data_IF_811306199257
#
_entry.id   IF_811306199257
#
_cell.length_a   1.000
_cell.length_b   1.000
_cell.length_c   1.000
_cell.angle_alpha   90.00
_cell.angle_beta   90.00
_cell.angle_gamma   90.00
#
_symmetry.space_group_name_H-M   'P 1'
#
loop_
_entity.id
_entity.type
_entity.pdbx_description
1 polymer ?
#
# COMPACT_ATOMS: atom_id res chain seq x y z
N UNK A 1 -11.46 -7.63 4.25
CA UNK A 1 -10.58 -7.16 2.86
C UNK A 1 -9.37 -7.68 3.31
N UNK A 2 -8.77 -8.10 1.96
CA UNK A 2 -7.28 -8.67 1.77
C UNK A 2 -6.60 -8.29 1.10
N UNK A 3 -5.32 -7.18 1.37
CA UNK A 3 -5.19 -6.21 0.51
C UNK A 3 -3.03 -6.97 0.38
N UNK A 4 -3.12 -6.30 -0.98
CA UNK A 4 -1.63 -6.87 -0.88
C UNK A 4 -0.92 -5.75 -1.46
N UNK A 5 0.48 -5.52 -1.39
CA UNK A 5 1.27 -4.57 -1.31
C UNK A 5 2.57 -5.14 -2.32
N UNK A 6 2.88 -4.76 -3.11
CA UNK A 6 4.24 -5.45 -3.97
C UNK A 6 4.79 -4.20 -4.84
N UNK A 7 6.23 -4.42 -4.74
CA UNK A 7 7.25 -3.62 -5.30
C UNK A 7 8.55 -3.66 -4.94
N UNK A 8 9.40 -3.13 -5.16
CA UNK A 8 10.81 -4.04 -4.52
C UNK A 8 11.34 -3.04 -3.42
N UNK A 9 12.74 -3.91 -3.51
CA UNK A 9 13.35 -3.21 -1.51
C UNK A 9 13.66 -1.99 -2.05
N UNK A 10 13.26 -1.14 -0.76
CA UNK A 10 13.23 0.45 -0.69
C UNK A 10 12.49 0.83 -0.99
N UNK A 11 11.29 0.68 -1.83
CA UNK A 11 10.10 1.46 -2.09
C UNK A 11 9.06 1.41 -0.99
N UNK A 12 9.48 1.09 0.43
CA UNK A 12 8.79 1.10 2.02
C UNK A 12 7.31 -0.12 1.71
N UNK A 13 7.25 -0.64 0.52
CA UNK A 13 5.95 -1.48 0.84
C UNK A 13 5.19 -2.04 2.51
N UNK A 14 6.16 -2.60 2.75
CA UNK A 14 6.10 -3.24 4.33
C UNK A 14 5.50 -1.95 4.80
N UNK A 15 6.61 -1.11 5.38
CA UNK A 15 5.54 0.56 6.09
C UNK A 15 4.48 0.75 5.41
N UNK A 16 3.93 0.65 4.33
CA UNK A 16 2.59 0.78 4.37
C UNK A 16 1.46 -0.04 4.62
N UNK A 17 1.97 -1.34 4.83
CA UNK A 17 1.23 -2.44 5.22
C UNK A 17 0.87 -1.91 6.92
N UNK A 18 1.86 -1.97 7.69
CA UNK A 18 2.13 -1.80 9.00
C UNK A 18 1.41 -0.76 9.37
N UNK A 19 1.06 0.65 8.84
CA UNK A 19 0.22 1.88 8.91
C UNK A 19 -1.11 1.51 8.75
N UNK A 20 -1.24 0.79 7.55
CA UNK A 20 -2.84 0.42 6.89
C UNK A 20 -3.23 -0.57 8.30
N UNK A 21 -2.84 -1.54 8.95
CA UNK A 21 -3.09 -2.12 10.05
C UNK A 21 -2.98 -1.70 11.12
N UNK A 22 -1.80 -0.36 11.77
CA UNK A 22 -2.43 -0.23 12.76
C UNK A 22 -3.25 0.70 12.22
N UNK A 23 -3.84 1.70 11.43
CA UNK A 23 -4.77 2.37 11.38
C UNK A 23 -6.21 1.44 11.36
N UNK A 24 -6.42 0.30 10.75
CA UNK A 24 -7.44 -0.83 11.15
C UNK A 24 -7.53 -1.02 12.09
N UNK A 25 -6.68 -1.84 13.70
CA UNK A 25 -6.54 -1.61 14.84
C UNK A 25 -6.59 -0.47 15.38
N UNK A 26 -6.90 0.41 15.22
CA UNK A 26 -7.67 1.57 16.06
C UNK A 26 -8.86 2.18 15.92
N UNK A 27 -9.27 1.43 14.90
CA UNK A 27 -10.89 1.12 14.55
C UNK A 27 -11.35 0.18 14.96
N UNK A 28 -10.90 -0.51 16.02
CA UNK A 28 -11.37 -1.81 16.86
C UNK A 28 -11.24 -2.98 15.55
N UNK A 29 -10.91 -3.37 14.42
CA UNK A 29 -10.94 -4.11 13.14
C UNK A 29 -10.01 -5.22 13.73
N UNK A 30 -9.82 -6.36 13.46
CA UNK A 30 -8.90 -7.79 13.50
C UNK A 30 -8.15 -7.21 12.63
N UNK A 31 -6.59 -7.56 12.33
CA UNK A 31 -5.60 -7.09 11.31
C UNK A 31 -4.15 -8.35 11.38
N UNK A 32 -4.15 -8.75 10.62
CA UNK A 32 -3.36 -9.64 10.22
C UNK A 32 -2.24 -9.27 9.16
N UNK A 33 -0.85 -9.03 9.06
CA UNK A 33 -0.20 -8.81 8.67
C UNK A 33 0.86 -9.32 8.67
N UNK A 34 1.42 -10.10 6.68
CA UNK A 34 2.36 -11.22 6.72
C UNK A 34 3.05 -10.81 5.67
N UNK A 35 4.60 -10.76 5.57
CA UNK A 35 5.70 -10.18 3.97
C UNK A 35 6.32 -11.06 3.66
N UNK A 36 6.79 -10.89 2.53
CA UNK A 36 7.34 -11.61 2.31
C UNK A 36 8.82 -11.32 0.94
N UNK A 37 9.95 -11.20 1.23
CA UNK A 37 11.13 -10.49 0.68
C UNK A 37 11.57 -11.31 -0.01
N UNK A 38 12.35 -11.01 -1.63
CA UNK A 38 13.46 -12.07 -1.86
C UNK A 38 14.51 -11.70 -1.33
N UNK A 39 15.35 -13.03 -1.49
CA UNK A 39 16.82 -13.72 -1.07
C UNK A 39 17.99 -12.60 -1.49
N UNK A 40 17.21 -12.12 -3.09
CA UNK A 40 18.60 -11.07 -3.32
C UNK A 40 18.72 -9.85 -2.16
N UNK A 41 19.89 -9.24 -2.47
CA UNK A 41 20.39 -8.57 -1.10
C UNK A 41 20.30 -7.27 -1.85
N UNK A 42 19.38 -6.69 -3.26
CA UNK A 42 19.18 -5.69 -3.80
C UNK A 42 18.24 -6.39 -4.76
N UNK A 43 17.08 -4.97 -4.63
CA UNK A 43 16.27 -4.96 -5.78
C UNK A 43 15.27 -6.09 -6.24
N UNK A 44 15.15 -6.65 -5.25
CA UNK A 44 14.41 -8.36 -5.16
C UNK A 44 13.03 -7.88 -4.43
N UNK A 45 11.78 -8.36 -4.91
CA UNK A 45 10.64 -8.22 -4.67
C UNK A 45 10.15 -8.14 -3.34
N UNK A 46 9.70 -7.01 -3.15
CA UNK A 46 9.23 -7.19 -1.47
C UNK A 46 7.71 -7.06 -1.60
N UNK A 47 6.91 -7.97 -0.64
CA UNK A 47 5.11 -7.80 -0.99
C UNK A 47 5.12 -7.63 0.50
N UNK A 48 4.11 -7.45 0.88
CA UNK A 48 3.23 -7.37 1.96
C UNK A 48 1.68 -7.91 1.91
N UNK A 49 1.40 -8.25 3.15
CA UNK A 49 -0.05 -9.07 2.68
C UNK A 49 -0.99 -8.40 3.97
N UNK A 50 -1.82 -7.57 3.91
CA UNK A 50 -2.86 -7.06 4.97
C UNK A 50 -3.97 -7.72 5.24
N UNK A 51 -4.52 -8.28 6.28
CA UNK A 51 -6.04 -9.01 6.43
C UNK A 51 -6.69 -7.85 7.44
N UNK A 52 -7.64 -7.78 7.06
CA UNK A 52 -8.79 -6.71 8.27
C UNK A 52 -9.89 -7.23 7.61
N UNK A 53 -10.56 -7.57 9.09
CA UNK A 53 -11.73 -7.67 9.49
C UNK A 53 -12.36 -7.51 10.65
N UNK A 54 -13.68 -7.66 10.27
CA UNK A 54 -14.61 -7.32 11.51
C UNK A 54 -14.92 -8.69 12.79
N UNK A 55 -14.64 -9.62 11.56
CA UNK A 55 -14.63 -11.13 12.07
C UNK A 55 -13.02 -11.43 12.87
N UNK A 56 -13.39 -12.51 13.60
CA UNK A 56 -11.36 -13.29 13.83
C UNK A 56 -11.50 -13.77 12.71
N UNK A 57 -9.68 -13.90 12.28
CA UNK A 57 -9.17 -13.90 11.13
C UNK A 57 -8.06 -15.16 11.67
N UNK A 58 -8.92 -16.84 10.93
CA UNK A 58 -7.97 -17.23 11.25
C UNK A 58 -6.81 -18.11 9.72
N UNK A 59 -7.34 -17.41 8.87
CA UNK A 59 -6.25 -17.69 7.73
C UNK A 59 -5.03 -16.90 7.78
N UNK A 60 -4.13 -17.37 7.78
CA UNK A 60 -2.82 -16.53 7.71
C UNK A 60 -2.49 -15.97 6.09
N UNK A 61 -2.02 -16.39 5.78
CA UNK A 61 -2.44 -16.02 4.18
C UNK A 61 -3.33 -15.61 2.75
N UNK A 62 -3.05 -14.80 2.68
CA UNK A 62 -3.85 -14.65 0.94
C UNK A 62 -3.08 -15.03 0.01
N UNK A 63 -4.09 -15.97 -0.40
CA UNK A 63 -4.00 -16.55 -1.67
C UNK A 63 -4.45 -16.21 -2.70
N UNK A 64 -5.87 -14.99 -2.39
CA UNK A 64 -6.28 -14.02 -3.83
C UNK A 64 -6.68 -12.86 -2.89
N UNK A 65 -6.17 -11.62 -3.42
CA UNK A 65 -6.25 -10.36 -2.66
C UNK A 65 -7.40 -9.61 -3.53
N UNK A 66 -8.34 -9.03 -2.22
CA UNK A 66 -8.90 -7.94 -2.81
C UNK A 66 -8.75 -6.98 -3.58
N UNK A 67 -7.38 -6.45 -3.25
CA UNK A 67 -6.76 -5.00 -3.54
C UNK A 67 -5.49 -5.55 -3.48
N UNK A 68 -4.90 -5.57 -4.63
CA UNK A 68 -3.37 -5.41 -5.31
C UNK A 68 -2.74 -4.04 -5.83
N UNK A 69 -2.18 -3.44 -4.89
CA UNK A 69 -1.37 -2.36 -5.14
C UNK A 69 0.37 -2.44 -5.75
N UNK A 70 0.74 -2.09 -6.63
CA UNK A 70 1.55 -2.76 -7.12
C UNK A 70 2.16 -1.17 -7.49
N UNK A 71 3.59 -1.24 -7.01
CA UNK A 71 4.76 0.11 -7.34
C UNK A 71 6.01 -0.45 -8.30
N UNK A 72 6.10 -1.01 -8.38
CA UNK A 72 7.07 -1.99 -9.71
C UNK A 72 7.04 -3.04 -10.36
N UNK A 73 7.24 -2.85 -11.63
CA UNK A 73 6.83 -4.47 -12.47
C UNK A 73 6.77 -5.79 -12.11
N UNK A 74 8.43 -5.56 -11.39
CA UNK A 74 8.95 -6.96 -10.53
C UNK A 74 8.34 -7.65 -9.55
N UNK A 75 7.62 -6.67 -8.93
CA UNK A 75 6.96 -6.62 -7.64
C UNK A 75 5.18 -7.17 -8.27
N UNK A 76 4.86 -6.45 -8.98
CA UNK A 76 3.46 -7.19 -10.16
C UNK A 76 3.75 -8.46 -10.76
N UNK A 77 5.01 -8.67 -11.66
CA UNK A 77 4.60 -9.98 -11.93
C UNK A 77 4.53 -11.17 -11.11
N UNK A 78 5.39 -10.57 -10.04
CA UNK A 78 5.50 -11.93 -9.15
C UNK A 78 4.50 -12.82 -8.26
N UNK A 79 3.35 -11.36 -8.36
CA UNK A 79 2.06 -11.95 -7.61
C UNK A 79 0.60 -11.45 -8.10
N UNK A 80 0.41 -11.15 -9.99
CA UNK A 80 -0.57 -10.40 -10.44
C UNK A 80 -1.48 -11.81 -10.48
N UNK A 81 -1.39 -13.06 -10.39
CA UNK A 81 -2.21 -14.04 -10.67
C UNK A 81 -3.11 -13.97 -9.33
N UNK A 82 -2.43 -13.25 -7.97
CA UNK A 82 -3.19 -13.80 -6.89
C UNK A 82 -4.12 -12.50 -6.56
N UNK A 83 -4.79 -11.45 -7.35
CA UNK A 83 -5.92 -10.65 -7.41
C UNK A 83 -7.10 -11.64 -7.62
N UNK A 84 -8.45 -11.40 -6.84
CA UNK A 84 -9.57 -11.73 -7.18
C UNK A 84 -9.60 -11.61 -8.73
N UNK A 85 -11.14 -12.55 -9.22
CA UNK A 85 -11.42 -11.98 -10.20
C UNK A 85 -12.50 -11.17 -9.78
N UNK A 86 -12.82 -9.79 -10.45
CA UNK A 86 -13.16 -8.36 -9.94
C UNK A 86 -12.36 -7.43 -9.11
N UNK A 87 -11.34 -8.26 -8.23
CA UNK A 87 -10.89 -6.83 -7.60
C UNK A 87 -9.94 -5.94 -8.23
N UNK A 88 -9.57 -5.12 -7.28
CA UNK A 88 -9.42 -4.37 -7.55
C UNK A 88 -7.54 -3.90 -7.48
N UNK A 89 -7.08 -3.73 -9.03
CA UNK A 89 -5.44 -3.43 -8.86
C UNK A 89 -5.60 -1.97 -9.05
N UNK A 90 -4.24 -1.36 -8.27
CA UNK A 90 -4.13 0.10 -8.04
C UNK A 90 -2.46 -0.10 -8.37
N UNK A 91 -2.17 0.82 -9.61
CA UNK A 91 -0.79 0.42 -9.90
C UNK A 91 0.26 1.91 -9.83
N UNK A 92 1.41 2.27 -9.89
CA UNK A 92 2.39 3.21 -10.04
C UNK A 92 2.27 2.74 -11.97
N UNK A 93 1.90 4.31 -12.54
CA UNK A 93 1.34 4.04 -13.80
C UNK A 93 2.35 4.32 -14.56
N UNK A 94 3.78 4.69 -13.86
CA UNK A 94 4.96 5.45 -15.05
C UNK A 94 6.34 3.77 -14.43
N UNK A 95 5.44 3.19 -13.51
CA UNK A 95 6.76 1.53 -13.83
C UNK A 95 6.04 0.15 -13.71
N UNK A 96 4.26 0.28 -13.75
CA UNK A 96 3.72 -0.69 -13.56
C UNK A 96 3.01 -1.10 -14.91
N UNK A 97 3.26 -1.85 -15.97
CA UNK A 97 2.25 -2.06 -17.29
C UNK A 97 1.57 -3.73 -17.25
N UNK A 98 0.41 -3.40 -16.48
CA UNK A 98 -0.41 -4.52 -16.19
C UNK A 98 -1.45 -5.20 -17.32
N UNK A 99 -1.57 -6.26 -17.61
CA UNK A 99 -2.52 -6.85 -18.51
C UNK A 99 -4.09 -6.79 -17.89
N UNK A 100 -4.69 -6.21 -18.30
CA UNK A 100 -6.45 -5.72 -18.07
C UNK A 100 -6.55 -4.51 -17.35
N UNK A 101 -7.44 -4.36 -16.63
CA UNK A 101 -7.73 -2.95 -15.81
C UNK A 101 -8.02 -2.74 -14.75
N UNK A 102 -7.52 -1.68 -14.79
CA UNK A 102 -6.48 -0.82 -13.21
C UNK A 102 -7.52 0.49 -13.24
N UNK A 103 -6.62 1.13 -12.12
CA UNK A 103 -6.54 2.21 -11.41
C UNK A 103 -5.63 2.49 -11.32
N UNK A 104 -5.19 3.84 -11.07
CA UNK A 104 -3.47 4.26 -10.50
C UNK A 104 -3.34 5.87 -10.84
N UNK A 105 -1.88 6.38 -10.55
CA UNK A 105 -1.45 7.28 -10.61
C UNK A 105 -0.04 7.11 -10.59
N UNK A 106 0.51 7.90 -11.30
CA UNK A 106 2.47 8.44 -10.99
C UNK A 106 2.57 8.59 -9.50
N UNK A 107 2.36 7.81 -9.17
CA UNK A 107 2.56 8.09 -7.29
C UNK A 107 4.00 8.54 -6.93
N UNK A 108 5.13 8.28 -8.12
CA UNK A 108 6.67 8.16 -7.57
C UNK A 108 6.70 9.95 -8.06
N UNK A 109 6.10 10.30 -8.76
CA UNK A 109 5.95 11.73 -9.87
C UNK A 109 5.52 12.56 -8.85
N UNK A 110 4.19 12.16 -8.18
CA UNK A 110 3.22 12.70 -7.23
C UNK A 110 4.49 13.41 -5.84
N UNK A 111 4.52 12.33 -5.51
CA UNK A 111 5.84 12.29 -4.12
C UNK A 111 6.86 12.59 -4.28
N UNK A 112 7.69 13.07 -5.42
CA UNK A 112 8.87 14.34 -5.60
C UNK A 112 8.04 15.55 -5.71
N UNK A 113 6.96 15.83 -6.77
CA UNK A 113 6.56 16.71 -6.57
C UNK A 113 6.02 17.27 -5.05
N UNK A 114 5.35 16.74 -4.69
CA UNK A 114 4.70 17.31 -3.64
C UNK A 114 5.61 17.37 -1.93
N UNK A 115 6.49 16.44 -2.00
CA UNK A 115 7.38 16.51 -0.96
C UNK A 115 9.15 16.58 -0.95
N UNK A 116 9.58 16.74 -2.28
CA UNK A 116 10.91 16.59 -2.52
C UNK A 116 11.23 15.24 -2.68
N UNK A 117 10.80 14.39 -2.45
CA UNK A 117 11.37 12.59 -1.91
C UNK A 117 10.32 11.75 -2.79
N UNK A 118 11.00 10.90 -3.54
CA UNK A 118 10.53 9.82 -4.21
C UNK A 118 10.54 8.73 -3.02
N UNK A 119 10.71 8.48 -2.23
CA UNK A 119 11.05 7.23 -1.09
C UNK A 119 9.86 7.54 -0.59
N UNK A 120 8.51 8.32 -0.43
CA UNK A 120 7.48 8.59 0.11
C UNK A 120 6.53 7.86 -0.73
N UNK A 121 7.01 7.44 -1.62
CA UNK A 121 5.99 6.73 -2.73
C UNK A 121 4.73 5.64 -2.04
N UNK A 122 5.49 5.05 -0.85
CA UNK A 122 4.54 4.28 -0.46
C UNK A 122 3.35 5.36 0.33
N UNK A 123 3.54 6.26 0.70
CA UNK A 123 2.44 6.70 1.21
C UNK A 123 1.68 7.23 0.16
N UNK A 124 2.09 8.18 -0.62
CA UNK A 124 0.59 8.23 -1.91
C UNK A 124 0.10 7.28 -2.35
N UNK A 125 0.97 5.51 -2.41
CA UNK A 125 -0.04 4.85 -2.60
C UNK A 125 -0.93 4.35 -1.76
N UNK A 126 -0.53 4.64 -0.28
CA UNK A 126 -1.38 4.03 0.68
C UNK A 126 -2.39 4.97 0.67
N UNK A 127 -2.43 6.27 0.16
CA UNK A 127 -3.32 7.57 0.90
C UNK A 127 -4.57 7.22 -0.90
N UNK A 128 -4.45 6.69 -1.59
CA UNK A 128 -5.04 6.53 -3.09
C UNK A 128 -5.85 5.22 -2.74
N UNK A 129 -4.66 4.42 -1.98
CA UNK A 129 -5.92 2.58 -1.66
C UNK A 129 -6.59 3.45 -0.77
N UNK A 130 -6.48 3.83 0.19
CA UNK A 130 -7.63 4.36 1.42
C UNK A 130 -8.84 5.33 0.83
N UNK A 131 -8.65 6.13 -0.19
CA UNK A 131 -9.36 6.76 -1.02
C UNK A 131 -10.24 6.18 -1.67
N UNK A 132 -10.02 5.07 -2.63
CA UNK A 132 -10.43 4.52 -3.47
C UNK A 132 -11.32 2.98 -2.73
N UNK A 133 -10.90 2.51 -1.60
CA UNK A 133 -11.70 1.74 -0.69
C UNK A 133 -12.44 1.95 0.48
N UNK A 134 -12.34 2.76 0.75
CA UNK A 134 -12.54 3.36 1.99
C UNK A 134 -12.19 2.26 3.48
N UNK A 135 -11.92 1.79 3.34
CA UNK A 135 -10.89 0.52 4.25
C UNK A 135 -11.23 1.05 5.42
N UNK A 136 -10.36 1.70 5.89
CA UNK A 136 -10.32 2.91 7.19
C UNK A 136 -10.05 4.18 7.23
N UNK A 137 -10.67 5.17 7.90
CA UNK A 137 -10.62 6.47 7.74
C UNK A 137 -9.12 6.81 7.62
N UNK A 138 -9.49 7.97 7.21
CA UNK A 138 -8.29 8.80 6.53
C UNK A 138 -7.37 9.59 8.06
N UNK A 139 -8.28 9.96 9.10
CA UNK A 139 -7.66 10.15 10.51
C UNK A 139 -6.94 8.95 10.95
N UNK A 140 -7.51 8.11 10.91
CA UNK A 140 -6.86 6.67 11.47
C UNK A 140 -5.32 6.95 10.94
N UNK A 141 -5.45 6.58 9.73
CA UNK A 141 -3.69 6.60 8.66
C UNK A 141 -2.84 7.95 9.04
N UNK A 142 -3.48 8.91 9.13
CA UNK A 142 -2.68 10.16 9.78
C UNK A 142 -2.44 9.79 10.92
N UNK A 143 -2.74 9.34 11.71
CA UNK A 143 -2.47 8.74 13.27
C UNK A 143 -1.30 7.69 13.45
N UNK A 144 -1.82 6.84 12.66
CA UNK A 144 -0.64 5.97 12.36
C UNK A 144 0.49 5.72 11.75
N UNK A 145 0.78 6.83 11.04
CA UNK A 145 1.97 7.36 10.71
C UNK A 145 2.64 8.25 11.45
N UNK A 146 2.20 9.28 12.35
CA UNK A 146 3.01 9.81 13.38
C UNK A 146 3.60 8.97 14.37
N UNK A 147 2.73 7.48 14.38
CA UNK A 147 3.44 6.18 15.08
C UNK A 147 4.61 5.72 14.87
N UNK A 148 4.45 5.27 13.46
CA UNK A 148 4.94 4.82 12.88
C UNK A 148 6.43 4.71 11.77
N UNK A 149 6.45 5.99 11.13
CA UNK A 149 7.23 6.96 10.38
C UNK A 149 8.52 7.56 11.50
N UNK A 150 10.12 7.25 11.22
CA UNK A 150 10.94 7.64 12.04
C UNK A 150 10.87 9.31 12.29
N UNK A 151 11.13 9.83 13.41
CA UNK A 151 11.03 10.61 14.13
C UNK A 151 11.49 11.97 13.17
N UNK A 152 10.84 13.06 13.26
CA UNK A 152 11.12 14.28 12.43
C UNK A 152 10.41 14.07 10.82
N UNK A 153 9.71 12.87 10.59
CA UNK A 153 9.28 12.93 9.59
C UNK A 153 8.21 12.49 9.55
N UNK A 154 7.65 12.93 10.26
CA UNK A 154 5.75 12.72 10.17
C UNK A 154 4.96 13.97 9.26
N UNK A 155 5.26 14.75 8.95
CA UNK A 155 4.59 16.07 8.44
C UNK A 155 4.63 15.34 6.96
N UNK A 156 6.48 15.08 6.38
CA UNK A 156 6.07 14.88 5.33
C UNK A 156 5.75 13.63 4.69
N UNK A 157 5.52 12.86 5.28
CA UNK A 157 4.69 11.14 4.96
C UNK A 157 3.43 11.79 5.13
N UNK A 158 2.64 11.95 5.91
CA UNK A 158 1.22 12.69 6.00
C UNK A 158 1.60 13.67 5.35
N UNK A 159 2.08 14.55 4.31
CA UNK A 159 1.96 15.34 3.14
C UNK A 159 1.52 14.50 1.94
N UNK A 160 3.09 13.77 1.77
CA UNK A 160 2.77 12.14 0.75
C UNK A 160 1.25 11.52 0.77
N UNK A 161 0.72 11.24 1.89
CA UNK A 161 -0.17 10.66 2.01
C UNK A 161 -1.42 11.24 1.68
N UNK A 162 -1.55 12.51 2.29
CA UNK A 162 -2.74 13.31 1.70
C UNK A 162 -2.95 13.81 0.04
N UNK A 163 -1.73 14.15 -0.46
CA UNK A 163 -1.42 14.24 -1.79
C UNK A 163 -2.30 12.65 -2.52
N UNK A 164 -1.41 11.10 -1.88
CA UNK A 164 -2.07 9.89 -2.90
C UNK A 164 -3.87 9.80 -2.24
N UNK A 165 -4.66 10.49 -1.14
CA UNK A 165 -5.83 10.53 -0.68
C UNK A 165 -6.46 12.19 -1.89
N UNK A 166 -6.32 12.45 -2.01
CA UNK A 166 -6.49 13.52 -2.86
C UNK A 166 -6.88 13.00 -4.57
N UNK A 167 -5.81 12.77 -4.85
CA UNK A 167 -5.45 11.79 -6.47
C UNK A 167 -6.64 10.65 -6.79
N UNK A 168 -6.48 10.05 -5.21
CA UNK A 168 -7.69 8.73 -5.09
C UNK A 168 -9.17 9.11 -5.11
N UNK A 169 -9.04 10.18 -4.62
CA UNK A 169 -10.96 11.06 -4.38
C UNK A 169 -11.79 11.57 -6.06
N UNK A 170 -10.31 11.88 -7.26
CA UNK A 170 -10.87 12.03 -8.34
C UNK A 170 -11.04 11.05 -9.20
#
# INVERSE_FOLDING_TARGET
MQIRFAGIGGQGVVLAGVILGEAAAMEGLNVLQTQDYSSASRGGHSITDVIISKEPIYDVMVTKADVLVALHQLGYDTVEDSLKEGGLLIIETDLVKPDGDYVGAPFTRIAEETTGLALTVNMVALGYLVAKTGVVEKESVEEAIKRRVPKGTEEINIKAFRAGFEEGSK
#
